data_IF_212326644877
#
_entry.id   IF_212326644877
#
_cell.length_a   1.000
_cell.length_b   1.000
_cell.length_c   1.000
_cell.angle_alpha   90.00
_cell.angle_beta   90.00
_cell.angle_gamma   90.00
#
_symmetry.space_group_name_H-M   'P 1'
#
loop_
_entity.id
_entity.type
_entity.pdbx_description
1 polymer ?
#
# COMPACT_ATOMS: atom_id res chain seq x y z
N UNK A 1 0.28 -18.86 23.13
CA UNK A 1 -0.72 -18.04 21.79
C UNK A 1 -1.81 -18.57 21.75
N UNK A 2 -3.17 -18.59 21.54
CA UNK A 2 -3.78 -19.23 21.00
C UNK A 2 -4.05 -18.92 19.50
N UNK A 3 -4.20 -20.35 18.20
CA UNK A 3 -5.33 -19.36 17.03
C UNK A 3 -6.27 -19.88 17.21
N UNK A 4 -6.71 -18.61 16.56
CA UNK A 4 -8.41 -17.62 16.16
C UNK A 4 -8.17 -17.40 15.06
N UNK A 5 -9.03 -17.90 14.44
CA UNK A 5 -9.86 -17.19 12.97
C UNK A 5 -10.58 -15.76 13.03
N UNK A 6 -10.70 -15.39 14.76
CA UNK A 6 -11.90 -14.42 14.74
C UNK A 6 -13.26 -14.53 14.64
N UNK A 7 -14.05 -15.68 14.19
CA UNK A 7 -14.90 -15.57 13.52
C UNK A 7 -15.49 -15.96 14.82
N UNK A 8 -17.21 -15.65 14.64
CA UNK A 8 -18.08 -15.96 16.22
C UNK A 8 -19.60 -16.47 15.19
N UNK A 9 -19.85 -17.50 15.40
CA UNK A 9 -20.91 -18.59 15.42
C UNK A 9 -21.62 -18.93 16.36
N UNK A 10 -22.88 -19.23 16.49
CA UNK A 10 -24.21 -19.89 17.40
C UNK A 10 -23.37 -21.20 17.21
N UNK A 11 -23.62 -21.97 18.43
CA UNK A 11 -22.65 -23.33 18.63
C UNK A 11 -23.64 -24.25 17.58
N UNK A 12 -25.31 -24.49 17.43
CA UNK A 12 -25.92 -24.79 17.26
C UNK A 12 -25.88 -25.55 15.52
N UNK A 13 -25.21 -24.07 15.23
CA UNK A 13 -24.80 -24.04 13.26
C UNK A 13 -23.05 -24.87 12.91
N UNK A 14 -22.49 -25.56 14.27
CA UNK A 14 -21.55 -26.25 14.00
C UNK A 14 -21.64 -27.40 13.96
N UNK A 15 -20.75 -28.08 12.53
CA UNK A 15 -20.53 -29.41 12.27
C UNK A 15 -19.34 -29.89 12.84
N UNK A 16 -19.34 -30.31 14.46
CA UNK A 16 -17.58 -30.71 14.86
C UNK A 16 -17.57 -32.31 14.21
N UNK A 17 -18.42 -32.64 13.15
CA UNK A 17 -17.61 -33.68 12.63
C UNK A 17 -16.80 -33.27 11.23
N UNK A 18 -17.79 -31.99 10.95
CA UNK A 18 -17.13 -31.47 9.36
C UNK A 18 -16.20 -30.51 9.59
N UNK A 19 -16.02 -30.07 11.21
CA UNK A 19 -15.15 -28.73 10.93
C UNK A 19 -15.64 -27.69 10.52
N UNK A 20 -17.25 -27.28 10.36
CA UNK A 20 -17.92 -26.61 9.10
C UNK A 20 -19.15 -26.13 10.25
N UNK A 21 -19.68 -25.02 9.46
CA UNK A 21 -21.27 -24.79 9.79
C UNK A 21 -21.83 -25.53 8.81
N UNK A 22 -23.76 -26.24 8.97
CA UNK A 22 -24.11 -26.29 8.81
C UNK A 22 -25.05 -25.43 8.44
N UNK A 23 -26.07 -25.81 6.98
CA UNK A 23 -26.95 -24.93 6.00
C UNK A 23 -26.62 -24.34 5.38
N UNK A 24 -26.73 -23.01 4.19
CA UNK A 24 -26.87 -22.49 3.13
C UNK A 24 -27.24 -20.78 3.88
N UNK A 25 -26.97 -20.56 4.71
CA UNK A 25 -27.19 -19.29 5.35
C UNK A 25 -25.44 -18.27 4.75
N UNK A 26 -26.12 -16.94 4.72
CA UNK A 26 -24.87 -16.13 4.03
C UNK A 26 -23.81 -16.26 4.91
N UNK A 27 -23.91 -16.45 6.34
CA UNK A 27 -23.09 -16.36 7.18
C UNK A 27 -22.54 -18.22 7.28
N UNK A 28 -23.16 -18.70 6.92
CA UNK A 28 -22.74 -20.41 7.19
C UNK A 28 -21.63 -20.33 5.95
N UNK A 29 -22.12 -19.86 4.87
CA UNK A 29 -21.30 -19.50 3.35
C UNK A 29 -20.21 -18.96 3.82
N UNK A 30 -20.05 -17.75 4.22
CA UNK A 30 -18.97 -16.67 4.58
C UNK A 30 -18.07 -17.09 5.49
N UNK A 31 -18.43 -17.99 6.54
CA UNK A 31 -17.49 -18.39 7.37
C UNK A 31 -17.03 -19.52 6.75
N UNK A 32 -17.86 -20.67 6.27
CA UNK A 32 -16.88 -21.56 5.97
C UNK A 32 -16.02 -21.75 4.62
N UNK A 33 -16.02 -20.54 4.26
CA UNK A 33 -15.35 -20.14 2.73
C UNK A 33 -14.17 -19.65 3.59
N UNK A 34 -14.08 -18.59 4.88
CA UNK A 34 -12.93 -18.71 5.42
C UNK A 34 -12.07 -19.42 6.00
N UNK A 35 -13.04 -20.22 6.45
CA UNK A 35 -12.16 -21.49 6.91
C UNK A 35 -11.43 -22.52 6.20
N UNK A 36 -12.34 -22.39 4.59
CA UNK A 36 -11.24 -23.55 3.45
C UNK A 36 -10.14 -22.42 3.23
N UNK A 37 -10.23 -20.60 3.11
CA UNK A 37 -8.87 -19.82 3.00
C UNK A 37 -8.04 -19.83 3.56
N UNK A 38 -8.46 -20.50 5.27
CA UNK A 38 -7.46 -21.10 6.59
C UNK A 38 -6.50 -21.99 5.82
N UNK A 39 -7.54 -22.92 6.10
CA UNK A 39 -6.67 -24.08 6.06
C UNK A 39 -5.86 -24.53 4.33
N UNK A 40 -6.08 -23.68 3.03
CA UNK A 40 -5.51 -23.77 1.91
C UNK A 40 -4.38 -22.72 2.39
N UNK A 41 -4.45 -21.98 3.15
CA UNK A 41 -3.37 -21.11 2.96
C UNK A 41 -2.14 -21.70 4.53
N UNK A 42 -2.58 -22.60 5.46
CA UNK A 42 -2.24 -23.38 6.25
C UNK A 42 -1.03 -24.52 5.60
N UNK A 43 -1.83 -25.03 4.74
CA UNK A 43 -1.33 -26.11 3.60
C UNK A 43 -0.37 -25.49 2.77
N UNK A 44 -0.49 -24.29 1.93
CA UNK A 44 0.58 -23.58 1.40
C UNK A 44 1.93 -23.38 2.09
N UNK A 45 1.71 -23.07 3.23
CA UNK A 45 3.42 -23.04 4.38
C UNK A 45 3.56 -24.15 5.00
N UNK A 46 2.96 -25.18 4.49
CA UNK A 46 3.72 -26.53 5.02
C UNK A 46 4.17 -27.37 3.70
N UNK A 47 3.93 -26.72 2.72
CA UNK A 47 4.35 -27.23 1.25
C UNK A 47 5.55 -26.40 1.35
N UNK A 48 5.88 -25.05 1.41
CA UNK A 48 6.71 -24.41 1.64
C UNK A 48 7.92 -24.30 2.41
N UNK A 49 7.18 -24.93 3.45
CA UNK A 49 8.81 -25.32 4.70
C UNK A 49 9.09 -26.93 4.22
N UNK A 50 8.41 -27.33 3.69
CA UNK A 50 8.76 -29.06 3.59
C UNK A 50 9.66 -28.96 1.88
N UNK A 51 9.14 -27.99 1.45
CA UNK A 51 10.47 -27.95 0.08
C UNK A 51 11.35 -27.36 0.36
N UNK A 52 12.03 -26.84 1.26
CA UNK A 52 13.29 -26.19 1.81
C UNK A 52 14.23 -27.44 2.45
N UNK A 53 13.83 -28.80 2.69
CA UNK A 53 14.73 -29.82 3.11
C UNK A 53 15.33 -29.79 4.55
N UNK A 54 14.66 -28.79 5.32
CA UNK A 54 14.72 -28.44 6.70
C UNK A 54 14.04 -29.16 7.51
N UNK A 55 14.22 -29.50 8.88
CA UNK A 55 13.29 -29.90 10.11
C UNK A 55 12.41 -28.68 10.14
N UNK A 56 11.15 -28.54 10.50
CA UNK A 56 10.63 -27.76 10.70
C UNK A 56 9.51 -27.79 11.53
N UNK A 57 8.75 -27.14 12.64
CA UNK A 57 7.54 -27.76 13.39
C UNK A 57 6.05 -27.37 13.25
N UNK A 58 5.40 -27.79 13.96
CA UNK A 58 4.14 -27.19 13.48
C UNK A 58 3.74 -25.69 14.37
N UNK A 59 4.72 -25.12 15.22
CA UNK A 59 4.70 -24.11 15.59
C UNK A 59 5.23 -22.91 14.32
N UNK A 60 6.41 -23.49 14.15
CA UNK A 60 6.72 -22.88 12.23
C UNK A 60 5.51 -22.48 11.49
N UNK A 61 5.13 -23.56 10.80
CA UNK A 61 4.03 -23.48 10.01
C UNK A 61 2.85 -22.61 10.71
N UNK A 62 2.43 -22.46 12.08
CA UNK A 62 1.31 -21.42 12.69
C UNK A 62 2.33 -20.43 12.57
N UNK A 63 3.56 -19.98 12.77
CA UNK A 63 4.27 -18.57 12.51
C UNK A 63 4.58 -17.96 11.57
N UNK A 64 4.45 -19.19 10.33
CA UNK A 64 4.58 -18.58 8.84
C UNK A 64 3.35 -18.20 8.31
N UNK A 65 2.40 -18.87 9.01
CA UNK A 65 0.52 -18.98 8.51
C UNK A 65 0.56 -17.08 9.20
N UNK A 66 0.62 -17.30 10.65
CA UNK A 66 0.75 -16.36 11.67
C UNK A 66 1.14 -14.81 11.04
N UNK A 67 2.11 -14.88 10.88
CA UNK A 67 3.20 -13.53 10.02
C UNK A 67 2.35 -13.27 9.11
N UNK A 68 1.85 -14.05 7.94
CA UNK A 68 1.01 -13.73 6.45
C UNK A 68 0.00 -13.37 6.49
N UNK A 69 -0.75 -13.45 8.06
CA UNK A 69 -2.06 -12.89 8.58
C UNK A 69 -1.67 -11.26 8.69
N UNK A 70 -0.83 -11.49 9.67
CA UNK A 70 0.18 -9.92 10.16
C UNK A 70 0.33 -8.97 9.68
N UNK A 71 0.95 -9.11 8.46
CA UNK A 71 1.47 -8.03 7.95
C UNK A 71 1.48 -8.03 6.15
N UNK A 72 -0.23 -7.36 5.71
CA UNK A 72 -0.31 -7.18 4.60
C UNK A 72 0.24 -5.34 4.64
N UNK A 73 1.52 -5.07 4.39
CA UNK A 73 1.58 -3.64 4.08
C UNK A 73 0.96 -2.71 3.23
N UNK A 74 0.68 -1.72 4.03
CA UNK A 74 -0.31 -0.94 3.62
C UNK A 74 0.31 0.37 2.76
N UNK A 75 -0.50 0.89 1.69
CA UNK A 75 0.06 2.32 1.18
C UNK A 75 0.21 3.65 1.86
N UNK A 76 -0.61 3.88 2.89
CA UNK A 76 -0.89 5.17 3.44
C UNK A 76 0.47 5.08 4.31
N UNK A 77 0.04 3.72 5.49
CA UNK A 77 1.41 3.28 6.06
C UNK A 77 2.85 3.39 5.73
N UNK A 78 2.90 3.14 4.71
CA UNK A 78 3.90 3.07 4.34
C UNK A 78 4.72 4.37 3.88
N UNK A 79 3.31 5.20 3.28
CA UNK A 79 3.65 6.49 2.72
C UNK A 79 4.11 7.44 4.00
N UNK A 80 3.23 7.08 5.46
CA UNK A 80 3.41 7.49 6.70
C UNK A 80 5.14 7.24 7.45
N UNK A 81 5.53 5.61 6.77
CA UNK A 81 7.36 5.78 7.32
C UNK A 81 7.91 6.40 6.74
N UNK A 82 7.98 6.88 5.34
CA UNK A 82 8.39 7.73 4.24
C UNK A 82 8.83 8.83 4.63
N UNK A 83 7.51 9.40 5.08
CA UNK A 83 7.03 10.87 6.33
C UNK A 83 7.75 11.22 7.24
N UNK A 84 7.98 10.13 7.93
CA UNK A 84 8.87 10.13 9.40
C UNK A 84 10.32 9.78 9.03
N UNK A 85 10.89 9.50 8.35
CA UNK A 85 11.84 9.31 7.89
C UNK A 85 12.56 10.52 7.28
N UNK A 86 11.60 11.18 6.31
CA UNK A 86 11.70 12.19 5.92
C UNK A 86 12.04 13.43 6.63
N UNK A 87 11.10 13.21 7.54
CA UNK A 87 11.15 14.33 9.21
C UNK A 87 12.33 14.82 8.99
N UNK A 88 13.41 13.23 9.83
CA UNK A 88 14.33 12.93 10.36
C UNK A 88 15.25 12.83 9.65
N UNK A 89 15.47 13.38 8.26
CA UNK A 89 16.60 14.40 7.61
C UNK A 89 16.64 15.45 7.42
N UNK A 90 15.56 16.15 8.04
CA UNK A 90 15.28 18.00 7.83
C UNK A 90 16.79 18.59 8.41
N UNK A 91 17.29 18.94 7.75
CA UNK A 91 18.45 20.00 8.12
C UNK A 91 19.94 19.01 7.58
N UNK A 92 19.52 18.66 7.54
CA UNK A 92 21.11 17.22 7.13
C UNK A 92 20.54 17.02 5.44
N UNK A 93 19.94 16.40 5.11
CA UNK A 93 20.00 16.54 3.43
C UNK A 93 18.22 16.65 2.93
N UNK A 94 17.30 16.40 3.67
CA UNK A 94 16.47 17.70 3.36
C UNK A 94 15.39 18.80 3.80
N UNK A 95 14.63 19.42 3.33
CA UNK A 95 14.25 20.51 2.88
C UNK A 95 13.07 20.45 4.08
N UNK A 96 12.57 21.12 5.06
CA UNK A 96 11.05 21.50 5.52
C UNK A 96 10.05 21.64 4.82
N UNK A 97 10.03 22.49 3.75
CA UNK A 97 9.60 22.59 2.40
C UNK A 97 9.16 20.89 1.38
N UNK A 98 10.17 20.12 1.36
CA UNK A 98 10.14 19.10 1.27
C UNK A 98 9.32 18.19 2.01
N UNK A 99 9.11 18.11 3.34
CA UNK A 99 8.42 17.07 4.24
C UNK A 99 7.29 17.85 4.08
N UNK A 100 6.81 19.21 3.76
CA UNK A 100 5.50 20.01 4.14
C UNK A 100 5.07 19.61 2.38
N UNK A 101 5.81 19.47 1.48
CA UNK A 101 5.13 18.94 0.28
C UNK A 101 4.49 17.34 0.19
N UNK A 102 5.81 16.49 0.87
CA UNK A 102 4.95 15.35 1.13
C UNK A 102 3.93 15.04 1.98
N UNK A 103 3.65 15.61 2.92
CA UNK A 103 2.96 15.70 4.06
C UNK A 103 1.53 15.89 3.39
N UNK A 104 1.32 16.89 2.19
CA UNK A 104 0.32 17.38 1.20
C UNK A 104 -0.04 16.03 0.69
N UNK A 105 1.26 15.86 -0.58
CA UNK A 105 0.64 14.33 -1.71
C UNK A 105 0.20 13.00 -0.62
N UNK A 106 0.46 12.68 0.58
CA UNK A 106 -0.43 12.31 1.53
C UNK A 106 -1.34 12.36 1.77
N UNK A 107 -1.64 13.87 2.16
CA UNK A 107 -3.32 13.78 2.25
C UNK A 107 -3.79 13.53 0.89
N UNK A 108 -3.38 13.85 0.07
CA UNK A 108 -4.49 13.62 -1.63
C UNK A 108 -4.56 12.51 -1.70
N UNK A 109 -3.15 10.98 -1.58
CA UNK A 109 -3.41 9.99 -1.71
C UNK A 109 -4.99 9.80 -0.64
N UNK A 110 -4.50 10.11 0.42
CA UNK A 110 -5.64 9.21 1.02
C UNK A 110 -6.87 9.51 1.31
N UNK A 111 -7.27 11.15 0.39
CA UNK A 111 -8.76 11.67 0.19
C UNK A 111 -9.03 10.52 -1.35
N UNK A 112 -8.15 10.06 -2.04
CA UNK A 112 -8.07 9.33 -3.59
C UNK A 112 -8.79 7.92 -2.96
N UNK A 113 -8.00 7.26 -2.21
CA UNK A 113 -8.50 6.02 -1.75
C UNK A 113 -9.84 6.05 -0.43
N UNK A 114 -10.01 7.23 0.10
CA UNK A 114 -11.11 6.74 0.55
C UNK A 114 -12.48 7.11 0.05
N UNK A 115 -12.13 8.36 -1.34
CA UNK A 115 -13.27 8.32 -2.39
C UNK A 115 -13.57 7.68 -3.23
N UNK A 116 -12.31 6.82 -3.81
CA UNK A 116 -12.61 5.83 -5.00
C UNK A 116 -13.02 4.67 -4.22
N UNK A 117 -11.85 4.15 -3.39
CA UNK A 117 -12.36 2.75 -2.91
C UNK A 117 -12.66 2.37 -1.64
N UNK A 118 -13.13 3.56 -0.94
CA UNK A 118 -14.25 3.47 0.34
C UNK A 118 -13.81 2.74 1.68
N UNK A 119 -12.27 2.93 1.44
CA UNK A 119 -11.77 2.32 2.44
C UNK A 119 -10.48 3.10 2.94
N UNK A 120 -9.98 2.85 4.42
CA UNK A 120 -9.05 3.71 4.86
C UNK A 120 -7.28 3.63 4.43
N UNK A 121 -7.26 2.60 3.84
CA UNK A 121 -5.80 2.29 3.31
C UNK A 121 -6.06 0.71 2.69
N UNK A 122 -5.22 0.46 2.10
CA UNK A 122 -4.55 -0.40 0.80
C UNK A 122 -3.59 -1.27 0.77
N UNK A 123 -4.20 -2.20 0.41
CA UNK A 123 -2.39 -2.96 0.67
C UNK A 123 -1.92 -3.02 -0.69
N UNK A 124 -0.48 -2.66 -0.77
CA UNK A 124 0.40 -2.98 -1.38
C UNK A 124 0.33 -3.40 -2.95
N UNK A 125 -0.07 -4.46 -2.34
CA UNK A 125 -0.24 -5.65 -2.81
C UNK A 125 -1.28 -5.81 -4.38
N UNK A 126 -2.12 -4.55 -3.88
CA UNK A 126 -3.59 -4.56 -4.73
C UNK A 126 -2.93 -3.15 -5.47
N UNK A 127 -2.29 -2.15 -5.68
CA UNK A 127 -1.24 -1.73 -6.77
C UNK A 127 -1.24 -1.72 -8.11
N UNK A 128 -1.87 -1.47 -8.95
CA UNK A 128 -1.87 -1.87 -10.53
C UNK A 128 -2.04 -0.69 -10.93
N UNK A 129 -1.84 -0.78 -12.66
CA UNK A 129 -1.93 0.27 -13.70
C UNK A 129 -2.99 1.05 -13.26
N UNK A 130 -3.74 0.51 -13.18
CA UNK A 130 -5.15 1.55 -13.20
C UNK A 130 -5.54 2.15 -11.71
N UNK A 131 -5.38 1.69 -10.96
CA UNK A 131 -4.60 2.46 -9.23
C UNK A 131 -3.91 3.83 -9.68
N UNK A 132 -2.73 3.50 -10.21
CA UNK A 132 -1.93 4.76 -10.76
C UNK A 132 -2.54 6.02 -11.67
N UNK A 133 -2.99 5.46 -12.79
CA UNK A 133 -3.67 6.13 -13.68
C UNK A 133 -4.97 7.14 -13.36
N UNK A 134 -6.44 5.97 -12.13
CA UNK A 134 -7.45 6.51 -11.76
C UNK A 134 -6.36 7.46 -10.42
N UNK A 135 -5.32 7.69 -9.83
CA UNK A 135 -4.99 8.29 -9.53
C UNK A 135 -4.43 9.69 -9.92
N UNK A 136 -4.01 9.75 -10.74
CA UNK A 136 -3.61 10.67 -11.75
C UNK A 136 -5.09 11.52 -12.23
N UNK A 137 -5.64 10.78 -12.72
CA UNK A 137 -7.27 11.24 -12.53
C UNK A 137 -7.58 12.22 -11.39
N UNK A 138 -7.79 11.53 -10.82
CA UNK A 138 -7.93 12.09 -9.37
C UNK A 138 -7.60 13.67 -9.22
N UNK A 139 -6.49 13.47 -9.51
CA UNK A 139 -5.64 15.06 -9.51
C UNK A 139 -5.38 16.17 -10.10
N UNK A 140 -5.98 15.73 -11.51
CA UNK A 140 -6.41 16.04 -12.91
C UNK A 140 -7.13 16.66 -12.66
N UNK A 141 -8.60 15.46 -12.50
CA UNK A 141 -10.06 16.37 -12.64
C UNK A 141 -10.51 17.02 -11.14
N UNK A 142 -10.70 15.97 -10.54
CA UNK A 142 -11.18 16.71 -8.93
C UNK A 142 -10.25 17.30 -8.02
N UNK A 143 -8.77 17.37 -8.37
CA UNK A 143 -8.05 18.07 -7.42
C UNK A 143 -7.69 19.37 -8.13
N UNK A 144 -8.04 19.37 -9.79
CA UNK A 144 -7.81 20.93 -11.02
C UNK A 144 -5.64 21.36 -10.60
N UNK A 145 -4.90 20.11 -10.48
CA UNK A 145 -3.55 20.21 -10.12
C UNK A 145 -2.90 20.86 -11.19
N UNK A 146 -2.30 21.32 -11.24
CA UNK A 146 -1.12 21.70 -12.58
C UNK A 146 -0.46 20.51 -12.72
N UNK A 147 0.00 20.05 -14.07
CA UNK A 147 0.75 18.87 -14.49
C UNK A 147 1.97 19.14 -13.87
N UNK A 148 2.75 19.63 -13.50
CA UNK A 148 4.00 20.04 -12.24
C UNK A 148 4.11 19.38 -11.30
N UNK A 149 2.60 19.93 -10.63
CA UNK A 149 1.97 18.71 -9.30
C UNK A 149 1.69 17.74 -8.83
N UNK A 150 1.17 17.15 -10.16
CA UNK A 150 0.64 15.77 -10.44
C UNK A 150 2.11 14.98 -10.75
N UNK A 151 2.80 15.40 -11.16
CA UNK A 151 4.42 14.56 -11.97
C UNK A 151 4.76 14.41 -10.72
N UNK A 152 5.23 15.43 -10.05
CA UNK A 152 6.08 15.46 -8.18
C UNK A 152 5.48 14.47 -7.39
N UNK A 153 4.01 14.54 -7.58
CA UNK A 153 2.72 13.62 -6.39
C UNK A 153 2.79 12.31 -6.88
N UNK A 154 3.13 11.63 -8.10
CA UNK A 154 3.34 10.52 -8.61
C UNK A 154 4.48 10.67 -8.73
N UNK A 155 5.71 10.92 -8.50
CA UNK A 155 6.81 10.64 -8.72
C UNK A 155 7.63 10.13 -7.08
N UNK A 156 6.85 11.08 -6.09
CA UNK A 156 6.58 10.74 -4.49
C UNK A 156 6.28 9.02 -4.43
N UNK A 157 4.82 8.56 -4.62
CA UNK A 157 4.37 7.81 -4.70
C UNK A 157 5.46 6.55 -5.55
N UNK A 158 5.56 6.46 -6.64
CA UNK A 158 6.71 5.90 -7.60
C UNK A 158 7.85 5.25 -6.39
N UNK A 159 8.15 6.60 -6.13
CA UNK A 159 9.61 6.06 -4.74
C UNK A 159 9.05 5.60 -3.90
N UNK A 160 8.12 5.30 -2.99
CA UNK A 160 7.75 4.56 -1.84
C UNK A 160 7.14 2.92 -2.24
N UNK A 161 6.73 3.09 -3.41
CA UNK A 161 6.78 1.38 -4.18
C UNK A 161 7.45 1.41 -4.08
N UNK A 162 8.92 1.59 -5.17
CA UNK A 162 10.49 1.32 -4.93
C UNK A 162 10.74 1.05 -4.16
N UNK A 163 10.88 1.41 -2.92
CA UNK A 163 11.04 0.94 -1.56
C UNK A 163 10.63 0.04 -1.29
N UNK A 164 9.08 -0.31 -1.53
CA UNK A 164 9.21 -1.43 -0.60
C UNK A 164 9.03 -2.80 -1.76
N UNK A 165 9.27 -2.32 -2.95
CA UNK A 165 9.87 -3.65 -4.06
C UNK A 165 11.09 -4.18 -3.65
N UNK A 166 11.86 -3.11 -3.33
CA UNK A 166 13.40 -3.36 -3.13
C UNK A 166 13.67 -3.79 -1.64
N UNK A 167 12.80 -4.18 -0.54
CA UNK A 167 12.22 -4.83 0.61
C UNK A 167 11.95 -6.03 0.82
N UNK A 168 11.24 -6.41 -0.45
CA UNK A 168 10.98 -7.47 -0.78
C UNK A 168 9.10 -7.65 -0.41
N UNK A 169 9.14 -6.40 -0.26
CA UNK A 169 7.17 -6.62 0.37
C UNK A 169 6.03 -6.35 -0.83
N UNK A 170 7.10 -6.25 -1.81
CA UNK A 170 6.13 -6.29 -3.64
C UNK A 170 6.93 -7.06 -4.53
N UNK A 171 6.45 -8.42 -4.97
CA UNK A 171 6.98 -8.82 -5.75
C UNK A 171 7.49 -8.69 -7.44
N UNK A 172 6.04 -7.40 -7.39
CA UNK A 172 5.89 -6.89 -8.94
C UNK A 172 5.50 -5.45 -9.02
N UNK A 173 6.64 -4.82 -9.53
CA UNK A 173 6.56 -3.13 -9.72
C UNK A 173 5.44 -2.66 -10.77
N UNK A 174 4.29 -1.56 -10.15
CA UNK A 174 2.95 -1.59 -10.49
C UNK A 174 3.13 -0.70 -11.33
N UNK A 175 4.12 0.11 -11.62
CA UNK A 175 4.70 1.35 -12.04
C UNK A 175 5.65 1.09 -13.53
N UNK A 176 5.68 -0.23 -13.73
CA UNK A 176 5.73 -0.94 -15.09
C UNK A 176 5.25 -0.82 -16.19
N UNK A 177 5.58 0.38 -17.18
CA UNK A 177 4.68 0.19 -18.29
C UNK A 177 4.31 1.75 -18.17
N UNK A 178 3.89 2.37 -16.85
CA UNK A 178 3.26 3.22 -17.11
C UNK A 178 5.20 4.63 -16.78
N UNK A 179 3.97 5.84 -17.63
CA UNK A 179 5.06 6.79 -17.76
C UNK A 179 4.03 8.42 -17.61
N UNK A 180 4.50 9.49 -16.91
CA UNK A 180 3.70 10.86 -16.58
C UNK A 180 5.13 11.58 -17.35
N UNK A 181 4.49 13.05 -17.92
CA UNK A 181 4.97 13.77 -18.17
C UNK A 181 5.48 14.55 -17.58
N UNK A 182 6.68 15.00 -17.77
CA UNK A 182 7.47 16.02 -16.49
C UNK A 182 8.08 17.34 -17.35
N UNK A 183 6.82 18.20 -16.93
CA UNK A 183 6.83 19.58 -17.66
C UNK A 183 8.31 20.50 -17.18
N UNK A 184 9.23 20.73 -18.38
CA UNK A 184 10.61 21.07 -18.23
C UNK A 184 10.18 22.34 -17.47
N UNK A 185 11.01 22.82 -16.35
CA UNK A 185 11.17 23.98 -15.89
C UNK A 185 11.96 25.05 -16.99
N UNK A 186 11.00 26.48 -17.37
CA UNK A 186 11.61 27.34 -17.90
C UNK A 186 12.37 27.43 -16.93
N UNK A 187 14.26 27.61 -16.86
CA UNK A 187 14.69 29.06 -16.03
C UNK A 187 13.89 30.42 -16.10
N UNK A 188 13.90 30.72 -14.87
CA UNK A 188 13.74 31.98 -14.50
C UNK A 188 15.22 33.00 -14.88
N UNK A 189 15.49 32.73 -15.85
CA UNK A 189 16.93 33.88 -15.79
C UNK A 189 15.97 35.48 -15.99
N UNK A 190 16.20 36.03 -15.35
CA UNK A 190 16.13 37.42 -15.43
C UNK A 190 17.31 38.33 -16.36
N UNK A 191 16.63 38.77 -17.65
CA UNK A 191 18.01 39.70 -18.03
C UNK A 191 18.55 41.12 -17.64
N UNK A 192 19.44 41.49 -17.85
CA UNK A 192 20.73 42.07 -17.26
C UNK A 192 19.54 43.68 -17.22
N UNK A 193 18.61 44.15 -17.80
CA UNK A 193 17.59 45.28 -18.47
C UNK A 193 16.53 44.94 -17.31
N UNK A 194 15.90 43.82 -16.88
CA UNK A 194 15.14 43.58 -15.83
C UNK A 194 15.80 43.40 -14.19
N UNK A 195 16.97 42.99 -14.11
CA UNK A 195 17.39 43.25 -12.86
C UNK A 195 17.39 44.85 -12.96
N UNK A 196 18.18 45.84 -13.80
CA UNK A 196 17.93 47.14 -13.54
C UNK A 196 16.80 47.52 -13.12
N UNK A 197 15.89 47.53 -13.80
CA UNK A 197 14.33 47.78 -13.28
C UNK A 197 13.78 47.36 -12.22
N UNK A 198 14.18 46.09 -11.42
CA UNK A 198 14.65 45.86 -9.94
C UNK A 198 14.75 46.64 -9.02
N UNK A 199 16.34 47.10 -9.31
CA UNK A 199 17.14 47.96 -8.34
C UNK A 199 16.66 49.49 -8.40
N UNK A 200 16.35 50.13 -9.60
CA UNK A 200 15.30 51.53 -9.42
C UNK A 200 14.02 51.56 -8.88
#
# INVERSE_FOLDING_TARGET
SGFSTKCKTPLTLWDGRKQRLIGKSSMAVSVNQKLGECTALIHARFHELSEREEAFTATDVRDAYQGQIHRQTLLLESFGEYLTQTKERIGIDRALKTFKLCTYQLSLLREYVQKKHKVCDIPLSQLDKAFIEGFEYYLTIDRRLKRSSISSTLSTLQTIVRMAVKKGVLDFYPFLGYSYERPKGEPRSITKEELERIID
#
